data_IF_433506012274
#
_entry.id   IF_433506012274
#
_cell.length_a   1.000
_cell.length_b   1.000
_cell.length_c   1.000
_cell.angle_alpha   90.00
_cell.angle_beta   90.00
_cell.angle_gamma   90.00
#
_symmetry.space_group_name_H-M   'P 1'
#
loop_
_entity.id
_entity.type
_entity.pdbx_description
1 polymer ?
#
# COMPACT_ATOMS: atom_id res chain seq x y z
N UNK A 1 38.32 -29.38 45.21
CA UNK A 1 37.22 -28.39 45.64
C UNK A 1 37.03 -26.81 45.24
N UNK A 2 36.10 -27.00 44.32
CA UNK A 2 35.27 -26.14 43.59
C UNK A 2 36.42 -24.81 42.98
N UNK A 3 36.44 -25.21 41.68
CA UNK A 3 35.31 -24.05 40.72
C UNK A 3 34.82 -22.71 40.95
N UNK A 4 35.24 -21.40 40.60
CA UNK A 4 35.47 -20.61 40.08
C UNK A 4 35.56 -20.46 38.40
N UNK A 5 34.55 -20.17 37.70
CA UNK A 5 33.90 -20.20 36.29
C UNK A 5 33.87 -18.46 36.07
N UNK A 6 35.11 -17.74 35.73
CA UNK A 6 34.72 -16.06 35.41
C UNK A 6 34.59 -16.61 33.46
N UNK A 7 33.42 -16.39 33.41
CA UNK A 7 33.13 -15.88 32.09
C UNK A 7 33.29 -14.75 31.35
N UNK A 8 33.99 -14.57 30.48
CA UNK A 8 34.29 -13.86 29.04
C UNK A 8 33.03 -13.80 28.29
N UNK A 9 32.23 -12.53 28.21
CA UNK A 9 31.17 -13.00 27.19
C UNK A 9 31.70 -12.22 25.56
N UNK A 10 32.29 -13.04 24.41
CA UNK A 10 32.57 -12.32 23.71
C UNK A 10 31.00 -12.02 22.60
N UNK A 11 30.52 -10.76 22.98
CA UNK A 11 29.30 -9.75 22.44
C UNK A 11 29.64 -9.63 21.28
N UNK A 12 29.70 -10.84 20.30
CA UNK A 12 29.12 -10.62 18.68
C UNK A 12 28.12 -9.16 17.90
N UNK A 13 28.77 -8.68 18.44
CA UNK A 13 28.22 -7.25 17.76
C UNK A 13 27.57 -7.78 16.14
N UNK A 14 26.57 -8.50 16.11
CA UNK A 14 25.93 -8.60 14.61
C UNK A 14 25.64 -7.77 13.88
N UNK A 15 26.51 -7.57 12.29
CA UNK A 15 26.08 -6.66 11.46
C UNK A 15 24.55 -6.49 11.32
N UNK A 16 23.79 -5.62 11.73
CA UNK A 16 22.94 -5.06 11.79
C UNK A 16 23.23 -4.39 10.39
N UNK A 17 23.02 -5.32 9.31
CA UNK A 17 22.90 -4.74 8.15
C UNK A 17 21.91 -3.55 7.75
N UNK A 18 21.62 -2.62 8.21
CA UNK A 18 21.35 -1.93 6.72
C UNK A 18 20.08 -1.88 6.14
N UNK A 19 18.84 -1.88 7.07
CA UNK A 19 17.35 -1.65 6.84
C UNK A 19 16.92 -0.47 7.10
N UNK A 20 17.75 0.43 6.87
CA UNK A 20 17.63 2.36 7.05
C UNK A 20 17.34 2.76 5.80
N UNK A 21 16.95 2.17 4.71
CA UNK A 21 17.34 2.59 3.13
C UNK A 21 15.51 2.66 2.71
N UNK A 22 14.49 1.88 3.81
CA UNK A 22 12.55 2.02 3.86
C UNK A 22 12.53 3.16 4.68
N UNK A 23 13.02 3.90 5.60
CA UNK A 23 12.36 4.39 6.99
C UNK A 23 12.31 6.18 6.90
N UNK A 24 13.52 6.64 5.45
CA UNK A 24 13.77 8.14 5.80
C UNK A 24 12.58 9.03 5.19
N UNK A 25 11.14 8.51 4.63
CA UNK A 25 10.30 8.91 4.76
C UNK A 25 9.09 9.02 5.93
N UNK A 26 9.47 8.20 7.00
CA UNK A 26 9.09 8.24 8.31
C UNK A 26 9.21 9.86 8.99
N UNK A 27 10.89 9.98 9.11
CA UNK A 27 11.35 11.61 9.49
C UNK A 27 10.54 12.43 9.22
N UNK A 28 9.70 13.03 8.41
CA UNK A 28 9.09 14.40 8.16
C UNK A 28 7.86 14.00 8.79
N UNK A 29 7.06 12.70 9.02
CA UNK A 29 5.81 12.61 9.06
C UNK A 29 5.48 12.30 10.46
N UNK A 30 7.04 11.89 11.08
CA UNK A 30 6.87 11.70 12.34
C UNK A 30 6.91 13.23 13.40
N UNK A 31 7.65 14.35 12.65
CA UNK A 31 7.98 15.47 12.72
C UNK A 31 6.81 16.51 12.50
N UNK A 32 6.03 16.19 11.60
CA UNK A 32 4.56 17.03 11.47
C UNK A 32 3.52 16.09 12.53
N UNK A 33 3.95 14.97 12.77
CA UNK A 33 2.28 14.87 13.80
C UNK A 33 2.90 15.10 15.46
N UNK A 34 4.16 15.62 15.76
CA UNK A 34 5.12 15.66 16.65
C UNK A 34 4.88 17.41 16.86
N UNK A 35 5.11 18.40 15.81
CA UNK A 35 4.53 19.41 15.72
C UNK A 35 3.15 19.81 15.71
N UNK A 36 2.51 18.97 15.32
CA UNK A 36 0.45 18.99 15.22
C UNK A 36 0.43 19.06 16.95
N UNK A 37 0.83 17.66 17.66
CA UNK A 37 1.08 17.80 18.85
C UNK A 37 1.16 18.72 19.93
N UNK A 38 2.13 19.52 19.60
CA UNK A 38 2.71 20.59 20.41
C UNK A 38 1.50 21.87 20.18
N UNK A 39 0.57 22.44 18.97
CA UNK A 39 0.26 23.35 19.14
C UNK A 39 -1.47 22.84 19.50
N UNK A 40 -2.20 21.14 18.84
CA UNK A 40 -2.86 20.84 19.22
C UNK A 40 -3.67 21.59 20.80
N UNK A 41 -4.84 21.71 20.12
CA UNK A 41 -5.78 22.07 21.84
C UNK A 41 -5.77 20.68 23.11
N UNK A 42 -5.36 20.88 24.08
CA UNK A 42 -5.63 20.13 25.09
C UNK A 42 -6.89 19.88 26.13
N UNK A 43 -7.81 20.49 25.66
CA UNK A 43 -9.32 20.62 26.28
C UNK A 43 -10.27 19.81 24.92
N UNK A 44 -9.71 18.95 24.27
CA UNK A 44 -10.51 18.48 23.34
C UNK A 44 -10.10 17.01 23.50
N UNK A 45 -11.35 16.29 22.68
CA UNK A 45 -11.06 14.81 22.78
C UNK A 45 -10.01 13.96 22.61
N UNK A 46 -9.85 12.56 22.86
CA UNK A 46 -8.83 11.79 23.02
C UNK A 46 -7.97 11.88 21.44
N UNK A 47 -9.30 11.70 20.53
CA UNK A 47 -8.92 11.42 19.15
C UNK A 47 -7.28 12.19 18.91
N UNK A 48 -6.63 11.99 17.95
CA UNK A 48 -5.20 12.65 17.16
C UNK A 48 -5.49 13.68 16.41
N UNK A 49 -6.46 13.31 15.74
CA UNK A 49 -6.99 15.12 15.15
C UNK A 49 -8.50 15.58 14.97
N UNK A 50 -8.55 16.89 15.57
CA UNK A 50 -9.33 17.35 15.62
C UNK A 50 -10.19 18.40 14.36
N UNK A 51 -11.06 18.57 14.78
CA UNK A 51 -12.08 19.71 13.86
C UNK A 51 -11.80 20.90 14.61
N UNK A 52 -12.07 21.64 14.27
CA UNK A 52 -12.57 23.85 15.02
C UNK A 52 -13.63 23.62 15.76
N UNK A 53 -14.43 22.79 15.95
CA UNK A 53 -14.83 22.83 17.66
C UNK A 53 -14.29 21.83 18.39
N UNK A 54 -12.80 21.23 18.22
CA UNK A 54 -12.18 20.36 19.21
C UNK A 54 -12.73 18.51 19.53
N UNK A 55 -13.63 18.63 18.69
CA UNK A 55 -14.18 16.84 18.68
C UNK A 55 -13.60 16.61 17.47
N UNK A 56 -13.31 15.05 17.23
CA UNK A 56 -13.14 14.15 16.41
C UNK A 56 -13.32 14.73 15.35
N UNK A 57 -12.50 14.84 14.20
CA UNK A 57 -12.47 15.00 12.93
C UNK A 57 -13.12 14.06 12.48
N UNK A 58 -14.13 14.22 11.09
CA UNK A 58 -15.17 13.24 11.08
C UNK A 58 -14.67 13.30 9.21
N UNK A 59 -14.79 11.94 8.46
CA UNK A 59 -14.72 11.63 7.31
C UNK A 59 -14.75 13.11 6.55
N UNK A 60 -15.99 13.32 6.11
CA UNK A 60 -16.34 14.82 5.32
C UNK A 60 -15.95 15.87 5.82
N UNK A 61 -15.17 16.04 7.05
CA UNK A 61 -14.06 17.14 7.52
C UNK A 61 -12.88 17.10 6.96
N UNK A 62 -12.38 15.57 6.89
CA UNK A 62 -11.11 15.39 6.28
C UNK A 62 -11.44 15.90 4.57
N UNK A 63 -12.64 15.41 4.05
CA UNK A 63 -12.82 15.18 2.59
C UNK A 63 -12.52 17.08 2.49
N UNK A 64 -12.85 17.65 2.74
CA UNK A 64 -13.39 19.57 3.31
C UNK A 64 -11.90 19.94 3.05
N UNK A 65 -10.85 19.43 3.99
CA UNK A 65 -9.47 20.05 4.27
C UNK A 65 -8.84 19.28 2.63
N UNK A 66 -8.96 18.56 2.26
CA UNK A 66 -8.23 17.99 0.95
C UNK A 66 -8.53 18.38 -0.22
N UNK A 67 -10.15 18.71 -0.15
CA UNK A 67 -10.62 19.48 -0.97
C UNK A 67 -9.65 20.91 -1.37
N UNK A 68 -9.63 21.65 0.34
CA UNK A 68 -8.54 22.71 -0.08
C UNK A 68 -7.38 22.73 -0.38
N UNK A 69 -6.55 21.97 0.08
CA UNK A 69 -5.07 21.42 -0.58
C UNK A 69 -5.31 20.76 -1.91
N UNK A 70 -6.08 20.67 -2.53
CA UNK A 70 -5.80 19.95 -3.72
C UNK A 70 -6.21 21.37 -4.69
N UNK A 71 -7.29 22.56 -4.54
CA UNK A 71 -7.11 23.29 -5.23
C UNK A 71 -6.03 24.25 -5.20
N UNK A 72 -5.34 24.16 -3.81
CA UNK A 72 -3.71 24.95 -3.66
C UNK A 72 -3.10 23.80 -4.64
N UNK A 73 -2.80 22.56 -5.04
CA UNK A 73 -1.98 22.05 -5.74
C UNK A 73 -2.51 22.41 -6.99
N UNK A 74 -3.55 22.44 -7.31
CA UNK A 74 -3.74 23.11 -8.52
C UNK A 74 -3.35 23.89 -9.67
N UNK A 75 -2.97 24.87 -9.00
CA UNK A 75 -1.87 25.92 -8.87
C UNK A 75 -0.15 25.10 -9.90
N UNK A 76 0.20 24.52 -9.04
CA UNK A 76 0.86 23.26 -9.44
C UNK A 76 1.30 22.27 -10.67
N UNK A 77 0.27 21.93 -10.57
CA UNK A 77 -0.39 20.61 -11.22
C UNK A 77 -1.73 20.67 -11.76
N UNK A 78 -2.09 21.44 -12.76
CA UNK A 78 -3.35 21.77 -13.70
C UNK A 78 -3.77 20.74 -13.95
N UNK A 79 -3.45 19.34 -13.94
CA UNK A 79 -4.18 17.85 -14.42
C UNK A 79 -4.62 17.45 -12.92
N UNK A 80 -4.60 17.75 -12.01
CA UNK A 80 -5.53 17.78 -10.86
C UNK A 80 -6.89 18.27 -10.97
N UNK A 81 -7.02 19.10 -11.50
CA UNK A 81 -8.14 20.32 -11.96
C UNK A 81 -9.46 18.86 -12.62
N UNK A 82 -9.12 18.00 -13.24
CA UNK A 82 -10.22 17.31 -13.55
C UNK A 82 -10.25 15.94 -12.97
N UNK A 83 -9.37 15.91 -11.68
CA UNK A 83 -9.82 14.45 -11.34
C UNK A 83 -10.50 14.90 -9.59
N UNK A 84 -11.15 13.51 -9.61
CA UNK A 84 -11.83 13.39 -8.73
C UNK A 84 -10.99 12.54 -7.46
N UNK A 85 -10.77 13.90 -5.90
CA UNK A 85 -10.16 13.16 -5.43
C UNK A 85 -10.32 13.12 -4.09
N UNK A 86 -10.51 11.90 -3.99
CA UNK A 86 -11.42 11.32 -2.35
C UNK A 86 -10.06 10.97 -1.94
N UNK A 87 -10.49 10.76 0.09
CA UNK A 87 -9.34 9.85 0.31
C UNK A 87 -9.35 7.79 0.37
N UNK A 88 -10.43 7.52 -0.64
CA UNK A 88 -10.37 6.45 -0.89
C UNK A 88 -9.25 6.33 -2.06
N UNK A 89 -9.51 7.19 -3.09
CA UNK A 89 -8.47 6.97 -4.13
C UNK A 89 -7.23 7.33 -3.82
N UNK A 90 -6.78 8.16 -3.07
CA UNK A 90 -5.28 8.90 -2.55
C UNK A 90 -5.20 7.63 -2.00
N UNK A 91 -5.40 6.73 -0.92
CA UNK A 91 -5.41 5.59 -0.20
C UNK A 91 -4.48 4.48 -1.30
N UNK A 92 -5.40 4.51 -2.61
CA UNK A 92 -5.14 3.66 -3.45
C UNK A 92 -4.38 3.94 -4.43
N UNK A 93 -4.19 5.00 -4.54
CA UNK A 93 -2.56 5.54 -5.36
C UNK A 93 -1.43 5.22 -4.41
N UNK A 94 -1.43 5.66 -3.85
CA UNK A 94 -0.14 5.76 -2.01
C UNK A 94 -0.01 4.41 -2.73
N UNK A 95 -0.95 3.34 -2.62
CA UNK A 95 -0.52 1.60 -2.58
C UNK A 95 -0.32 1.36 -3.41
N UNK A 96 -0.57 1.90 -4.77
CA UNK A 96 0.15 1.54 -6.02
C UNK A 96 1.14 1.78 -6.39
N UNK A 97 1.76 2.89 -5.79
CA UNK A 97 3.11 4.08 -5.91
C UNK A 97 3.96 2.91 -4.88
N UNK A 98 3.44 2.46 -3.79
CA UNK A 98 4.19 1.33 -2.87
C UNK A 98 4.22 0.47 -3.75
N UNK A 99 3.67 -0.34 -4.24
CA UNK A 99 3.99 -1.53 -5.05
C UNK A 99 4.35 -1.75 -5.88
N UNK A 100 4.28 -0.70 -6.82
CA UNK A 100 5.61 -0.34 -7.76
C UNK A 100 6.39 -0.24 -7.28
N UNK A 101 6.93 0.20 -6.38
CA UNK A 101 8.64 0.47 -5.36
C UNK A 101 9.34 -0.70 -4.66
N UNK A 102 8.06 -1.50 -4.33
CA UNK A 102 8.62 -2.71 -3.42
C UNK A 102 8.12 -3.75 -3.67
N UNK A 103 7.40 -4.10 -5.01
CA UNK A 103 7.28 -5.43 -5.88
C UNK A 103 6.76 -6.39 -5.14
N UNK A 104 6.12 -5.94 -3.32
CA UNK A 104 5.86 -7.23 -2.47
C UNK A 104 4.77 -6.51 -2.05
N UNK A 105 3.27 -7.50 -2.79
CA UNK A 105 2.13 -6.94 -2.14
C UNK A 105 1.89 -7.69 -0.82
N UNK A 106 2.72 -8.29 -0.38
CA UNK A 106 2.35 -8.92 1.62
C UNK A 106 2.91 -7.27 2.37
N UNK A 107 3.73 -6.26 1.67
CA UNK A 107 4.20 -4.64 2.16
C UNK A 107 3.18 -4.19 2.18
N UNK A 108 2.01 -4.07 0.76
CA UNK A 108 1.24 -3.42 0.87
C UNK A 108 0.40 -3.92 1.65
N UNK A 109 0.10 -4.80 1.80
CA UNK A 109 -0.96 -5.37 2.44
C UNK A 109 -1.07 -4.91 4.38
N UNK A 110 0.65 -5.12 4.34
CA UNK A 110 0.57 -4.53 5.51
C UNK A 110 0.42 -3.29 6.12
N UNK A 111 1.06 -2.74 5.15
CA UNK A 111 0.65 -0.99 4.85
C UNK A 111 -0.39 -0.65 4.81
N UNK A 112 -1.44 -0.96 4.64
CA UNK A 112 -3.31 -0.97 3.95
C UNK A 112 -3.52 -1.68 5.52
N UNK A 113 -2.85 -2.68 6.72
CA UNK A 113 -3.04 -2.71 7.85
C UNK A 113 -4.90 -3.17 8.24
N UNK A 114 -5.26 -4.29 7.16
CA UNK A 114 -6.63 -4.56 7.65
C UNK A 114 -7.27 -4.30 6.65
N UNK A 115 -6.97 -3.88 5.60
CA UNK A 115 -7.89 -3.91 4.46
C UNK A 115 -8.05 -5.40 4.01
N UNK A 116 -9.65 -5.66 3.64
CA UNK A 116 -10.02 -7.37 3.59
C UNK A 116 -9.47 -7.85 1.84
N UNK A 117 -9.30 -9.19 2.53
CA UNK A 117 -8.95 -9.96 0.95
C UNK A 117 -9.56 -9.13 -0.74
N UNK A 118 -10.62 -8.72 -0.25
CA UNK A 118 -11.11 -7.96 -1.40
C UNK A 118 -10.68 -6.64 -1.77
N UNK A 119 -10.38 -5.91 -1.06
CA UNK A 119 -9.36 -4.90 -1.53
C UNK A 119 -7.93 -4.82 -1.82
N UNK A 120 -6.89 -6.15 -1.51
CA UNK A 120 -5.80 -6.51 -1.93
C UNK A 120 -5.95 -7.18 -3.19
N UNK A 121 -7.10 -7.95 -3.76
CA UNK A 121 -7.28 -8.33 -5.06
C UNK A 121 -7.23 -7.81 -6.32
N UNK A 122 -7.96 -6.56 -6.07
CA UNK A 122 -7.37 -4.93 -6.67
C UNK A 122 -6.29 -5.02 -6.96
N UNK A 123 -5.38 -4.97 -6.12
CA UNK A 123 -3.85 -4.67 -6.67
C UNK A 123 -3.36 -6.33 -7.36
N UNK A 124 -3.26 -7.20 -7.26
CA UNK A 124 -3.20 -8.49 -8.12
C UNK A 124 -3.36 -8.40 -9.08
N UNK A 125 -4.65 -8.22 -9.27
CA UNK A 125 -5.10 -7.51 -10.77
C UNK A 125 -4.23 -6.36 -11.63
N UNK A 126 -4.21 -5.21 -10.65
CA UNK A 126 -3.44 -4.21 -11.81
C UNK A 126 -1.90 -4.48 -11.79
N UNK A 127 -1.63 -5.40 -11.43
CA UNK A 127 0.19 -5.36 -11.47
C UNK A 127 -0.09 -7.10 -12.61
N UNK A 128 0.36 -6.80 -13.28
CA UNK A 128 0.18 -8.65 -13.69
C UNK A 128 1.94 -8.77 -14.32
N UNK A 129 2.75 -8.03 -13.38
CA UNK A 129 4.05 -7.83 -13.70
C UNK A 129 4.93 -9.53 -13.51
N UNK A 130 4.18 -9.97 -11.95
CA UNK A 130 4.35 -11.29 -11.37
C UNK A 130 3.67 -12.11 -12.29
N UNK A 131 2.74 -12.38 -12.67
CA UNK A 131 2.35 -13.25 -13.74
C UNK A 131 2.72 -13.07 -15.09
N UNK A 132 3.21 -12.09 -15.70
CA UNK A 132 4.05 -12.28 -16.96
C UNK A 132 5.11 -12.68 -16.89
N UNK A 133 6.12 -12.72 -15.41
CA UNK A 133 7.45 -13.10 -15.18
C UNK A 133 7.66 -14.32 -14.60
N UNK A 134 6.07 -15.16 -14.20
CA UNK A 134 6.07 -16.43 -14.13
C UNK A 134 5.71 -17.35 -15.49
N UNK A 135 5.31 -16.75 -16.37
CA UNK A 135 4.72 -16.64 -17.52
C UNK A 135 5.97 -16.92 -18.67
N UNK A 136 6.85 -16.01 -18.30
CA UNK A 136 8.11 -15.89 -19.33
C UNK A 136 9.13 -16.89 -18.11
N UNK A 137 9.12 -17.27 -17.18
CA UNK A 137 9.86 -18.05 -16.21
C UNK A 137 9.42 -19.73 -16.57
N UNK A 138 8.30 -19.95 -17.04
CA UNK A 138 7.77 -21.24 -17.36
C UNK A 138 7.85 -20.99 -19.15
N UNK A 139 8.96 -21.18 -19.46
CA UNK A 139 9.36 -21.65 -20.34
C UNK A 139 8.46 -22.00 -21.33
N UNK A 140 8.16 -21.98 -22.72
CA UNK A 140 6.69 -21.85 -23.19
C UNK A 140 6.56 -23.42 -23.00
N UNK A 141 5.06 -24.13 -22.31
CA UNK A 141 5.28 -25.47 -22.18
C UNK A 141 5.11 -25.77 -23.45
N UNK A 142 6.16 -26.88 -24.15
CA UNK A 142 5.86 -27.56 -25.23
C UNK A 142 4.49 -28.21 -25.71
N UNK A 143 2.98 -27.43 -25.38
CA UNK A 143 1.99 -27.64 -25.81
C UNK A 143 2.33 -27.30 -27.22
N UNK A 144 2.25 -28.26 -27.97
CA UNK A 144 2.40 -27.99 -29.77
C UNK A 144 1.05 -27.72 -29.80
N UNK A 145 0.73 -26.36 -30.51
CA UNK A 145 -0.64 -25.88 -30.25
C UNK A 145 -1.66 -26.52 -31.17
N UNK A 146 -2.17 -27.31 -30.46
CA UNK A 146 -3.05 -28.36 -30.71
C UNK A 146 -4.30 -27.71 -31.77
N UNK A 147 -5.01 -27.74 -32.93
CA UNK A 147 -6.03 -27.36 -33.61
C UNK A 147 -7.36 -27.70 -33.12
N UNK A 148 -7.66 -26.87 -32.11
CA UNK A 148 -8.87 -27.50 -31.55
C UNK A 148 -10.43 -27.87 -32.47
N UNK A 149 -10.31 -28.99 -32.71
CA UNK A 149 -11.92 -28.71 -33.88
C UNK A 149 -12.66 -29.45 -32.75
N UNK A 150 -13.97 -29.07 -32.44
CA UNK A 150 -15.14 -29.20 -31.94
C UNK A 150 -16.05 -30.49 -32.26
N UNK A 151 -16.00 -31.03 -31.34
CA UNK A 151 -16.99 -32.02 -31.69
C UNK A 151 -18.49 -31.44 -31.92
N UNK A 152 -18.83 -32.50 -32.94
CA UNK A 152 -20.04 -31.53 -33.73
C UNK A 152 -21.35 -31.75 -32.70
N UNK A 153 -21.42 -32.59 -31.56
CA UNK A 153 -22.01 -32.64 -30.29
C UNK A 153 -22.34 -30.99 -29.85
N UNK A 154 -20.49 -30.43 -29.67
CA UNK A 154 -20.53 -28.98 -29.09
C UNK A 154 -21.16 -27.99 -30.10
N UNK A 155 -21.00 -28.26 -31.38
CA UNK A 155 -21.39 -27.20 -32.49
C UNK A 155 -23.14 -27.30 -32.35
N UNK A 156 -23.47 -28.28 -32.39
CA UNK A 156 -25.09 -28.64 -32.03
C UNK A 156 -25.53 -27.96 -30.85
N UNK A 157 -25.18 -27.95 -29.54
CA UNK A 157 -25.51 -27.46 -28.63
C UNK A 157 -25.37 -25.92 -28.66
N UNK A 158 -24.38 -25.21 -29.45
CA UNK A 158 -24.25 -23.95 -29.58
C UNK A 158 -25.34 -23.08 -31.07
N UNK A 159 -25.66 -23.73 -31.75
CA UNK A 159 -26.76 -23.72 -32.44
C UNK A 159 -28.00 -23.54 -32.07
N UNK A 160 -27.87 -24.24 -30.83
CA UNK A 160 -29.58 -24.01 -30.55
C UNK A 160 -29.96 -23.20 -29.77
N UNK A 161 -29.44 -21.61 -29.40
CA UNK A 161 -30.13 -20.70 -28.91
C UNK A 161 -30.40 -19.74 -30.03
#
# INVERSE_FOLDING_TARGET
>A
MTSSTDGHPPASISSARDDESACSRSGRTAAAIRAWIAVRPKDGDTALFLNTAGRMMTRSGFEYILEKHVAAAVSVAPTLATKSISPHVLRHSCAMHMLQATRDIRKVALWLGHATLQSTEIYLRADPTEKLEMLDALAPLGIKPGKFRPPDKLIAMLATR
#
